data_IF_840727345097
#
_entry.id   IF_840727345097
#
_cell.length_a   1.000
_cell.length_b   1.000
_cell.length_c   1.000
_cell.angle_alpha   90.00
_cell.angle_beta   90.00
_cell.angle_gamma   90.00
#
_symmetry.space_group_name_H-M   'P 1'
#
loop_
_entity.id
_entity.type
_entity.pdbx_description
1 polymer ?
#
# COMPACT_ATOMS: atom_id res chain seq x y z
N UNK A 1 -7.42 -7.39 12.79
CA UNK A 1 -6.68 -7.76 11.49
C UNK A 1 -8.34 -8.07 10.61
N UNK A 2 -8.12 -7.64 9.62
CA UNK A 2 -9.12 -7.69 8.19
C UNK A 2 -9.34 -9.77 8.52
N UNK A 3 -10.44 -9.87 8.31
CA UNK A 3 -11.33 -11.36 8.16
C UNK A 3 -10.49 -12.10 7.15
N UNK A 4 -9.94 -13.38 7.47
CA UNK A 4 -9.40 -14.32 6.11
C UNK A 4 -10.18 -15.11 5.95
N UNK A 5 -10.55 -15.72 4.66
CA UNK A 5 -11.65 -17.55 4.39
C UNK A 5 -10.44 -17.64 3.14
N UNK A 6 -10.78 -18.85 3.15
CA UNK A 6 -9.89 -20.00 2.52
C UNK A 6 -11.27 -19.65 1.21
N UNK A 7 -10.32 -19.26 -0.10
CA UNK A 7 -10.48 -19.14 -1.05
C UNK A 7 -11.35 -20.44 -1.75
N UNK A 8 -10.87 -21.49 -1.56
CA UNK A 8 -11.67 -22.93 -2.34
C UNK A 8 -13.37 -23.20 -1.62
N UNK A 9 -13.50 -22.32 -0.65
CA UNK A 9 -14.43 -22.36 0.27
C UNK A 9 -15.40 -21.27 -0.32
N UNK A 10 -15.24 -20.74 -0.72
CA UNK A 10 -15.79 -19.46 -1.74
C UNK A 10 -16.72 -19.22 -2.51
N UNK A 11 -17.91 -19.59 -2.12
CA UNK A 11 -18.87 -19.11 -3.21
C UNK A 11 -19.70 -17.83 -3.46
N UNK A 12 -19.46 -17.45 -4.68
CA UNK A 12 -20.72 -15.94 -4.77
C UNK A 12 -19.77 -14.64 -5.69
N UNK A 13 -20.23 -13.88 -5.64
CA UNK A 13 -19.60 -12.97 -6.41
C UNK A 13 -18.19 -11.92 -5.93
N UNK A 14 -17.07 -11.74 -6.36
CA UNK A 14 -15.76 -11.36 -5.76
C UNK A 14 -15.30 -9.93 -6.42
N UNK A 15 -14.92 -9.21 -5.40
CA UNK A 15 -14.33 -8.32 -6.25
C UNK A 15 -12.55 -7.51 -6.25
N UNK A 16 -12.53 -7.60 -6.55
CA UNK A 16 -10.40 -7.56 -6.86
C UNK A 16 -10.25 -5.53 -6.85
N UNK A 17 -9.28 -5.35 -5.86
CA UNK A 17 -8.69 -4.26 -6.09
C UNK A 17 -7.08 -4.82 -6.33
N UNK A 18 -6.49 -3.39 -7.17
CA UNK A 18 -5.17 -3.50 -7.80
C UNK A 18 -4.46 -2.29 -7.34
N UNK A 19 -3.57 -2.08 -6.23
CA UNK A 19 -2.73 -1.47 -6.57
C UNK A 19 -1.24 -1.35 -6.92
N UNK A 20 -1.24 -0.32 -7.84
CA UNK A 20 0.11 -0.41 -8.76
C UNK A 20 0.67 1.17 -8.24
N UNK A 21 1.80 0.84 -7.17
CA UNK A 21 2.64 1.77 -6.92
C UNK A 21 4.07 1.83 -7.42
N UNK A 22 4.38 2.94 -7.27
CA UNK A 22 5.82 3.59 -7.72
C UNK A 22 6.94 2.25 -7.82
N UNK A 23 6.66 1.92 -6.33
CA UNK A 23 7.71 0.38 -6.20
C UNK A 23 7.17 -0.81 -5.87
N UNK A 24 5.98 -1.07 -5.56
CA UNK A 24 5.33 -2.23 -5.66
C UNK A 24 4.30 -2.55 -6.13
N UNK A 25 3.73 -4.09 -6.19
CA UNK A 25 2.31 -4.47 -7.29
C UNK A 25 1.66 -4.85 -6.16
N UNK A 26 0.21 -4.57 -5.43
CA UNK A 26 -0.28 -5.57 -4.57
C UNK A 26 -1.81 -5.13 -5.27
N UNK A 27 -2.36 -6.66 -5.13
CA UNK A 27 -3.39 -7.41 -5.43
C UNK A 27 -4.38 -7.95 -3.94
N UNK A 28 -5.78 -7.71 -4.47
CA UNK A 28 -6.32 -8.42 -3.37
C UNK A 28 -8.12 -9.07 -4.25
N UNK A 29 -8.48 -9.86 -3.47
CA UNK A 29 -9.69 -10.76 -3.85
C UNK A 29 -10.60 -10.37 -2.41
N UNK A 30 -11.06 -9.93 -2.68
CA UNK A 30 -12.57 -9.55 -1.18
C UNK A 30 -13.85 -9.79 -1.87
N UNK A 31 -14.74 -10.66 -1.15
CA UNK A 31 -15.89 -11.13 -0.97
C UNK A 31 -16.89 -9.72 -0.55
N UNK A 32 -18.22 -10.01 -0.47
CA UNK A 32 -19.04 -9.12 -0.54
C UNK A 32 -19.63 -8.78 0.63
N UNK A 33 -18.51 -8.86 2.07
CA UNK A 33 -18.38 -9.26 3.17
C UNK A 33 -17.19 -8.38 3.48
N UNK A 34 -16.18 -7.85 2.50
CA UNK A 34 -14.90 -7.35 2.58
C UNK A 34 -14.28 -8.51 3.27
N UNK A 35 -14.23 -9.52 3.38
CA UNK A 35 -13.34 -10.77 3.83
C UNK A 35 -12.66 -10.94 2.35
N UNK A 36 -11.06 -11.10 3.50
CA UNK A 36 -9.98 -11.17 2.69
C UNK A 36 -10.08 -12.93 1.98
N UNK A 37 -10.12 -13.15 0.46
CA UNK A 37 -9.61 -14.24 -0.07
C UNK A 37 -8.53 -14.36 -0.43
N UNK A 38 -8.03 -13.60 -0.98
CA UNK A 38 -6.19 -13.63 -2.21
C UNK A 38 -5.85 -12.30 -1.72
N UNK A 39 -4.37 -12.56 -1.95
CA UNK A 39 -3.55 -11.43 -1.97
C UNK A 39 -1.98 -11.35 -2.12
N UNK A 40 -1.83 -10.70 -2.61
CA UNK A 40 -0.45 -10.28 -3.71
C UNK A 40 0.24 -9.23 -3.11
N UNK A 41 1.28 -9.28 -3.09
CA UNK A 41 2.62 -8.17 -2.99
C UNK A 41 3.85 -7.87 -3.19
N UNK A 42 3.76 -7.59 -4.12
CA UNK A 42 5.30 -7.50 -4.72
C UNK A 42 6.04 -6.79 -5.19
N UNK A 43 7.56 -6.59 -5.28
CA UNK A 43 8.01 -5.37 -6.26
C UNK A 43 7.72 -5.32 -7.79
N UNK A 44 7.52 -4.16 -8.22
CA UNK A 44 6.96 -3.81 -9.31
C UNK A 44 8.07 -3.98 -10.71
N UNK A 45 9.29 -3.82 -10.35
CA UNK A 45 10.18 -3.92 -11.08
C UNK A 45 10.14 -3.13 -12.36
N UNK A 46 9.50 -1.81 -11.91
CA UNK A 46 9.58 -0.67 -13.28
C UNK A 46 8.68 -1.41 -14.59
N UNK A 47 7.62 -2.70 -14.50
CA UNK A 47 6.60 -2.79 -15.29
C UNK A 47 5.79 -3.68 -14.90
N UNK A 48 4.84 -2.83 -13.86
CA UNK A 48 3.21 -3.76 -13.57
C UNK A 48 2.76 -4.72 -14.17
N UNK A 49 2.35 -4.16 -15.40
CA UNK A 49 1.56 -4.87 -16.10
C UNK A 49 1.56 -6.78 -16.10
N UNK A 50 2.88 -7.13 -16.88
CA UNK A 50 3.07 -8.51 -16.52
C UNK A 50 3.09 -9.03 -15.66
N UNK A 51 2.98 -8.91 -14.26
CA UNK A 51 2.79 -9.00 -12.89
C UNK A 51 1.56 -9.38 -12.60
N UNK A 52 0.94 -8.09 -12.81
CA UNK A 52 -0.73 -8.37 -12.56
C UNK A 52 -1.28 -8.95 -13.59
N UNK A 53 -0.96 -9.51 -14.67
CA UNK A 53 -1.11 -10.30 -15.39
C UNK A 53 -1.12 -11.72 -15.02
N UNK A 54 0.16 -12.13 -14.50
CA UNK A 54 0.15 -13.27 -13.96
C UNK A 54 -0.60 -13.49 -12.97
N UNK A 55 -0.58 -13.07 -11.90
CA UNK A 55 -1.47 -12.85 -10.78
C UNK A 55 -2.57 -13.51 -11.08
N UNK A 56 -3.43 -12.89 -12.04
CA UNK A 56 -5.32 -13.00 -12.56
C UNK A 56 -5.03 -14.08 -13.03
N UNK A 57 -3.94 -14.54 -14.11
CA UNK A 57 -4.11 -15.83 -14.82
C UNK A 57 -4.04 -17.18 -13.44
N UNK A 58 -3.16 -16.80 -12.88
CA UNK A 58 -3.31 -17.66 -11.82
C UNK A 58 -4.36 -17.76 -10.72
N UNK A 59 -4.87 -16.67 -10.10
CA UNK A 59 -6.28 -17.04 -9.50
C UNK A 59 -7.48 -17.35 -10.75
N UNK A 60 -7.76 -17.40 -11.93
CA UNK A 60 -9.00 -17.75 -12.82
C UNK A 60 -7.98 -19.40 -13.25
N UNK A 61 -7.11 -19.58 -12.87
CA UNK A 61 -7.32 -20.86 -13.78
C UNK A 61 -7.23 -22.28 -11.70
N UNK A 62 -6.88 -21.43 -11.02
CA UNK A 62 -7.23 -21.87 -9.35
C UNK A 62 -8.61 -21.82 -9.23
N UNK A 63 -9.10 -21.28 -9.77
CA UNK A 63 -10.86 -20.88 -9.54
C UNK A 63 -11.73 -20.61 -10.26
N UNK A 64 -11.87 -21.59 -11.48
CA UNK A 64 -12.48 -21.65 -12.74
C UNK A 64 -13.63 -20.91 -13.18
N UNK A 65 -14.49 -21.25 -11.79
CA UNK A 65 -15.97 -20.63 -11.91
C UNK A 65 -16.09 -19.48 -10.57
N UNK A 66 -15.09 -18.55 -10.52
CA UNK A 66 -14.85 -17.04 -9.90
C UNK A 66 -16.04 -16.41 -10.35
N UNK A 67 -16.74 -15.26 -10.44
CA UNK A 67 -17.51 -14.73 -10.34
C UNK A 67 -16.87 -13.58 -10.06
N UNK A 68 -16.28 -12.44 -10.93
CA UNK A 68 -15.42 -11.33 -10.45
C UNK A 68 -17.13 -9.88 -10.98
N UNK A 69 -17.68 -9.49 -9.82
CA UNK A 69 -18.62 -8.65 -9.45
C UNK A 69 -17.92 -7.01 -10.19
N UNK A 70 -16.30 -6.95 -9.84
CA UNK A 70 -15.77 -5.49 -10.04
C UNK A 70 -14.49 -5.38 -10.10
N UNK A 71 -13.73 -4.63 -10.84
CA UNK A 71 -12.14 -4.60 -10.69
C UNK A 71 -11.76 -3.13 -10.36
N UNK A 72 -11.08 -3.04 -9.32
CA UNK A 72 -10.43 -1.37 -8.82
C UNK A 72 -9.26 -1.21 -9.10
N UNK A 73 -8.94 0.08 -9.56
CA UNK A 73 -7.51 -0.07 -9.75
C UNK A 73 -6.99 1.30 -8.88
N UNK A 74 -5.84 1.32 -7.99
CA UNK A 74 -5.42 2.86 -7.64
C UNK A 74 -3.63 2.87 -7.69
N UNK A 75 -2.95 3.50 -6.80
CA UNK A 75 -1.36 4.10 -7.01
C UNK A 75 -1.36 4.74 -8.30
N UNK A 76 -0.10 5.41 -8.32
CA UNK A 76 0.34 5.67 -9.36
C UNK A 76 0.49 4.98 -11.05
N UNK A 77 -0.09 4.40 -10.79
CA UNK A 77 -0.08 3.48 -12.06
C UNK A 77 -1.64 3.02 -12.33
N UNK A 78 -2.46 3.91 -11.86
CA UNK A 78 -3.81 3.58 -11.44
C UNK A 78 -4.44 3.05 -13.28
N UNK A 79 -4.07 4.71 -13.65
CA UNK A 79 -5.00 4.95 -15.33
C UNK A 79 -4.23 3.57 -16.42
N UNK A 80 -3.05 3.45 -16.39
CA UNK A 80 -2.63 2.49 -16.67
C UNK A 80 -3.01 0.99 -16.72
N UNK A 81 -2.83 0.80 -15.20
CA UNK A 81 -4.12 -0.38 -15.26
C UNK A 81 -5.14 -1.04 -15.76
N UNK A 82 -5.77 0.29 -14.99
CA UNK A 82 -7.41 0.24 -15.51
C UNK A 82 -7.69 0.26 -17.17
N UNK A 83 -7.23 0.92 -18.04
CA UNK A 83 -6.99 0.79 -19.83
C UNK A 83 -6.37 -0.37 -19.66
N UNK A 84 -5.33 -1.29 -19.42
CA UNK A 84 -4.70 -2.43 -19.82
C UNK A 84 -5.43 -3.87 -19.71
N UNK A 85 -6.35 -3.61 -18.44
CA UNK A 85 -7.14 -4.97 -18.07
C UNK A 85 -8.66 -4.35 -17.98
N UNK A 86 -9.23 -3.25 -18.31
CA UNK A 86 -10.74 -2.79 -18.92
C UNK A 86 -11.81 -3.13 -16.84
N UNK A 87 -10.57 -2.53 -16.16
CA UNK A 87 -10.76 -2.50 -14.78
C UNK A 87 -12.29 -1.43 -14.81
N UNK A 88 -13.40 -1.63 -14.01
CA UNK A 88 -14.53 -0.99 -13.80
C UNK A 88 -14.21 0.34 -12.91
N UNK A 89 -13.41 0.39 -12.33
CA UNK A 89 -13.13 1.89 -11.26
C UNK A 89 -11.68 1.84 -11.31
N UNK A 90 -11.53 3.42 -11.24
CA UNK A 90 -10.17 4.18 -10.86
C UNK A 90 -10.24 4.67 -9.60
N UNK A 91 -9.51 4.69 -8.55
CA UNK A 91 -9.33 5.48 -7.35
C UNK A 91 -8.36 6.50 -7.43
N UNK A 92 -8.12 7.52 -6.86
CA UNK A 92 -7.01 7.96 -6.27
C UNK A 92 -6.75 7.24 -5.48
N UNK A 93 -5.53 7.31 -4.82
CA UNK A 93 -4.44 6.71 -4.14
C UNK A 93 -5.23 7.06 -2.35
N UNK A 94 -5.26 8.30 -1.99
CA UNK A 94 -5.83 9.13 -1.36
C UNK A 94 -7.23 9.00 -0.74
N UNK A 95 -8.25 8.20 -1.47
CA UNK A 95 -9.23 7.93 -1.63
C UNK A 95 -9.51 6.59 -1.19
N UNK A 96 -8.39 6.14 -1.97
CA UNK A 96 -8.32 4.69 -1.37
C UNK A 96 -7.95 4.23 -0.08
N UNK A 97 -7.03 5.16 0.59
CA UNK A 97 -6.09 4.69 1.80
C UNK A 97 -6.95 5.63 3.29
N UNK A 98 -7.33 6.66 2.60
CA UNK A 98 -9.05 7.03 3.54
C UNK A 98 -10.23 5.80 3.73
N UNK A 99 -10.44 5.50 2.46
CA UNK A 99 -11.73 4.93 2.66
C UNK A 99 -11.38 3.38 3.32
N UNK A 100 -10.24 2.85 3.44
CA UNK A 100 -9.59 1.70 4.10
C UNK A 100 -9.36 2.04 5.45
N UNK A 101 -9.03 3.19 5.90
CA UNK A 101 -8.64 3.59 7.26
C UNK A 101 -9.61 3.60 7.98
N UNK A 102 -11.05 4.05 7.45
CA UNK A 102 -12.35 4.48 8.01
C UNK A 102 -13.11 3.45 8.09
N UNK A 103 -12.68 2.29 7.24
CA UNK A 103 -13.08 0.76 7.40
C UNK A 103 -12.89 0.25 8.84
N UNK A 104 -10.99 0.27 9.32
CA UNK A 104 -10.53 0.02 10.39
C UNK A 104 -10.67 0.38 11.72
N UNK A 105 -11.08 2.32 11.32
CA UNK A 105 -11.37 3.06 12.32
C UNK A 105 -12.13 4.22 12.19
N UNK A 106 -13.43 3.90 12.34
CA UNK A 106 -14.64 4.33 12.04
C UNK A 106 -14.24 6.33 12.55
N UNK A 107 -14.22 6.51 13.14
CA UNK A 107 -13.64 7.70 14.20
C UNK A 107 -12.28 8.11 13.95
N UNK A 108 -11.33 7.80 12.77
CA UNK A 108 -10.10 8.29 12.38
C UNK A 108 -10.44 9.55 11.83
N UNK A 109 -9.12 10.57 12.38
CA UNK A 109 -9.45 12.07 12.96
C UNK A 109 -8.45 12.29 11.51
N UNK A 110 -7.25 11.48 11.81
CA UNK A 110 -5.52 12.02 10.93
C UNK A 110 -5.10 10.16 10.92
N UNK A 111 -4.67 10.33 9.19
CA UNK A 111 -3.90 9.89 8.74
C UNK A 111 -2.48 9.77 8.20
N UNK A 112 -1.82 9.13 8.84
CA UNK A 112 -0.09 9.42 8.05
C UNK A 112 0.04 8.05 7.08
N UNK A 113 0.44 8.50 5.52
CA UNK A 113 0.50 7.32 4.83
C UNK A 113 1.37 7.66 4.87
N UNK A 114 2.53 6.93 4.62
CA UNK A 114 4.27 6.53 4.19
C UNK A 114 3.94 5.77 2.96
N UNK A 115 4.12 6.19 1.92
CA UNK A 115 4.37 5.36 0.49
C UNK A 115 6.05 4.99 0.12
N UNK A 116 6.48 4.21 -0.75
CA UNK A 116 7.65 4.04 -0.97
C UNK A 116 8.49 5.20 -1.41
N UNK A 117 8.28 6.58 -1.90
CA UNK A 117 9.00 7.49 -2.64
C UNK A 117 7.97 8.73 -2.02
N UNK A 118 6.94 8.61 -1.27
CA UNK A 118 6.21 10.10 -0.87
C UNK A 118 5.40 9.34 0.81
N UNK A 119 4.89 10.61 1.50
CA UNK A 119 4.47 10.88 2.32
C UNK A 119 3.47 12.15 2.55
N UNK A 120 2.09 11.67 2.89
CA UNK A 120 0.94 12.30 3.13
C UNK A 120 0.34 11.96 4.50
N UNK A 121 -0.03 13.34 5.06
CA UNK A 121 -1.52 13.38 5.72
C UNK A 121 -2.42 13.78 5.41
N UNK A 122 -3.45 13.28 6.14
CA UNK A 122 -4.90 14.23 5.38
C UNK A 122 -5.43 13.92 7.37
N UNK A 123 -6.47 15.13 7.12
CA UNK A 123 -6.89 15.79 8.32
C UNK A 123 -8.29 15.47 8.25
N UNK A 124 -9.11 14.70 8.89
CA UNK A 124 -10.68 14.62 8.32
C UNK A 124 -10.88 14.99 9.69
N UNK A 125 -12.37 15.82 9.16
CA UNK A 125 -13.37 16.22 10.17
C UNK A 125 -14.47 16.19 9.30
N UNK A 126 -15.93 16.37 10.01
CA UNK A 126 -17.17 15.52 9.72
C UNK A 126 -17.30 14.42 9.20
N UNK A 127 -16.24 13.08 8.88
CA UNK A 127 -16.44 12.34 8.04
C UNK A 127 -15.96 12.20 6.49
N UNK A 128 -14.66 12.94 6.40
CA UNK A 128 -14.15 13.93 5.35
C UNK A 128 -12.83 14.17 5.15
N UNK A 129 -12.12 14.12 4.20
CA UNK A 129 -10.91 14.47 4.05
C UNK A 129 -10.72 16.31 3.74
N UNK A 130 -10.49 17.10 5.19
CA UNK A 130 -10.55 18.26 5.03
C UNK A 130 -9.59 19.39 5.03
N UNK A 131 -8.07 18.37 4.52
CA UNK A 131 -6.89 19.03 4.60
C UNK A 131 -6.04 17.72 4.12
N UNK A 132 -5.03 18.16 3.18
CA UNK A 132 -4.01 17.00 2.59
C UNK A 132 -2.63 17.89 2.67
N UNK A 133 -1.59 17.12 3.44
CA UNK A 133 -0.14 17.71 3.76
C UNK A 133 0.52 16.60 3.02
N UNK A 134 0.80 16.96 2.19
CA UNK A 134 2.06 16.82 0.81
C UNK A 134 3.76 16.65 1.38
N UNK A 135 4.22 15.79 1.24
CA UNK A 135 5.93 16.10 1.55
C UNK A 135 6.63 15.79 -0.15
N UNK A 136 6.13 16.68 -0.71
CA UNK A 136 6.55 16.87 -2.13
C UNK A 136 8.41 17.21 -2.36
N UNK A 137 8.89 17.33 -1.50
CA UNK A 137 10.59 17.94 -1.34
C UNK A 137 11.58 16.64 -1.28
N UNK A 138 11.35 15.42 -0.38
CA UNK A 138 11.92 14.70 -0.71
C UNK A 138 11.45 13.42 0.36
N UNK A 139 11.69 12.29 -0.47
CA UNK A 139 11.80 10.60 -0.23
C UNK A 139 12.17 11.14 1.39
N UNK A 140 12.95 11.93 2.13
CA UNK A 140 13.19 11.30 3.80
C UNK A 140 12.13 10.96 4.16
N UNK A 141 11.91 10.02 5.11
CA UNK A 141 10.45 9.42 6.00
C UNK A 141 10.31 8.46 5.09
N UNK A 142 10.47 8.38 3.91
CA UNK A 142 9.65 7.13 3.12
C UNK A 142 10.25 6.12 3.16
N UNK A 143 9.39 4.81 2.79
CA UNK A 143 9.51 3.25 3.27
C UNK A 143 11.30 2.93 1.92
N UNK A 144 11.09 3.96 0.97
CA UNK A 144 12.78 3.55 0.26
C UNK A 144 14.12 4.17 0.87
N UNK A 145 13.83 5.08 1.36
CA UNK A 145 14.80 5.33 2.80
C UNK A 145 14.98 4.67 3.72
N UNK A 146 14.17 3.97 4.36
CA UNK A 146 14.27 3.65 5.52
C UNK A 146 14.84 2.11 5.41
N UNK A 147 14.67 1.37 3.94
CA UNK A 147 14.71 0.09 3.75
C UNK A 147 16.23 0.23 3.54
N UNK A 148 16.72 1.38 2.47
CA UNK A 148 18.01 1.48 2.06
C UNK A 148 18.84 1.27 3.03
N UNK A 149 18.47 2.32 4.30
CA UNK A 149 19.25 2.64 5.46
C UNK A 149 18.83 1.21 6.32
N UNK A 150 18.36 0.91 6.23
CA UNK A 150 18.11 -0.64 6.71
C UNK A 150 19.25 -1.67 6.66
N UNK A 151 19.24 -1.59 4.90
CA UNK A 151 20.21 -2.50 4.43
C UNK A 151 21.77 -2.29 4.36
N UNK A 152 21.64 -0.93 4.48
CA UNK A 152 23.42 -0.09 4.90
C UNK A 152 24.24 -0.55 6.45
N UNK A 153 23.06 -0.93 7.25
CA UNK A 153 23.30 -1.45 8.09
C UNK A 153 23.24 -3.15 8.93
N UNK A 154 22.50 -3.35 7.58
CA UNK A 154 23.05 -5.37 7.53
C UNK A 154 21.97 -6.28 7.99
N UNK A 155 20.38 -5.10 8.12
CA UNK A 155 19.44 -5.39 8.20
C UNK A 155 18.23 -5.73 7.39
N UNK A 156 17.01 -6.74 7.56
CA UNK A 156 16.07 -6.76 6.65
C UNK A 156 15.12 -5.48 7.41
N UNK A 157 14.35 -4.81 6.54
CA UNK A 157 13.50 -4.00 6.56
C UNK A 157 12.55 -4.18 7.94
N UNK A 158 11.75 -5.34 8.47
CA UNK A 158 10.93 -5.71 8.73
C UNK A 158 11.61 -5.83 10.41
N UNK A 159 12.59 -6.35 10.17
CA UNK A 159 13.66 -6.57 12.30
C UNK A 159 13.84 -5.13 12.25
N UNK A 160 14.06 -4.32 11.27
CA UNK A 160 14.67 -2.73 11.48
C UNK A 160 13.57 -2.04 12.11
N UNK A 161 12.41 -1.97 11.49
CA UNK A 161 11.12 -1.61 12.65
C UNK A 161 11.22 -2.24 13.84
N UNK A 162 11.32 -3.43 13.90
CA UNK A 162 11.21 -3.93 15.35
C UNK A 162 12.21 -3.25 16.29
N UNK A 163 13.52 -2.88 15.92
CA UNK A 163 14.33 -2.08 16.59
C UNK A 163 13.74 -0.74 17.01
N UNK A 164 13.04 -0.15 16.49
CA UNK A 164 12.34 1.37 16.51
C UNK A 164 11.59 1.21 17.62
N UNK A 165 10.96 -0.31 17.85
CA UNK A 165 9.91 -0.39 19.27
C UNK A 165 10.36 -0.50 20.58
N UNK A 166 11.67 -0.85 20.77
CA UNK A 166 12.02 -1.24 22.02
C UNK A 166 13.15 -0.32 22.07
N UNK A 167 13.43 1.10 21.37
CA UNK A 167 14.12 2.37 21.59
C UNK A 167 14.04 3.41 22.72
N UNK A 168 14.63 3.25 23.69
CA UNK A 168 14.60 4.00 24.84
C UNK A 168 15.00 5.35 24.63
N UNK A 169 15.53 5.93 23.86
CA UNK A 169 16.37 7.43 23.46
C UNK A 169 16.17 7.23 21.84
N UNK A 170 15.35 7.98 21.95
CA UNK A 170 15.34 8.44 20.25
C UNK A 170 16.28 9.68 19.68
N UNK A 171 17.15 9.77 18.87
CA UNK A 171 18.02 10.66 18.73
C UNK A 171 17.05 11.39 17.72
N UNK A 172 17.68 12.38 17.42
CA UNK A 172 17.00 13.96 16.91
C UNK A 172 18.23 13.72 15.78
N UNK A 173 17.64 13.38 14.77
CA UNK A 173 18.15 13.30 13.18
C UNK A 173 18.36 15.30 12.23
N UNK A 174 17.26 15.53 13.15
CA UNK A 174 16.93 17.14 12.40
C UNK A 174 16.22 17.03 11.67
N UNK A 175 15.94 18.43 10.92
CA UNK A 175 15.02 18.49 9.88
C UNK A 175 15.30 18.39 8.54
N UNK A 176 16.31 18.32 8.40
CA UNK A 176 17.10 17.97 7.08
C UNK A 176 16.63 17.09 5.80
N UNK A 177 17.37 17.51 4.83
CA UNK A 177 17.11 16.62 3.57
C UNK A 177 18.30 15.02 3.95
N UNK A 178 17.69 13.67 3.61
CA UNK A 178 18.04 12.81 4.40
C UNK A 178 19.64 12.24 4.03
N UNK A 179 20.32 12.94 2.70
CA UNK A 179 21.63 12.96 2.12
C UNK A 179 22.61 13.15 3.04
N UNK A 180 21.87 14.25 4.24
CA UNK A 180 22.57 14.62 5.25
C UNK A 180 22.45 14.08 6.55
N UNK A 181 21.43 13.37 6.58
CA UNK A 181 20.96 13.08 7.76
C UNK A 181 22.03 11.38 7.77
N UNK A 182 21.86 10.87 6.37
CA UNK A 182 22.67 9.94 6.39
C UNK A 182 24.21 9.58 6.96
N UNK A 183 24.80 11.27 7.33
CA UNK A 183 26.04 11.27 7.89
C UNK A 183 25.44 11.21 9.42
N UNK A 184 24.98 11.80 10.00
CA UNK A 184 24.66 12.31 11.38
C UNK A 184 24.38 10.28 11.96
N UNK A 185 23.31 9.41 11.16
CA UNK A 185 23.08 8.07 11.85
C UNK A 185 24.46 7.05 11.57
N UNK A 186 25.27 7.64 10.95
CA UNK A 186 26.74 6.64 11.18
C UNK A 186 27.59 7.23 12.21
N UNK A 187 27.55 7.72 12.79
CA UNK A 187 27.80 8.25 14.22
C UNK A 187 27.19 7.92 15.47
#
# INVERSE_FOLDING_TARGET
SVPRVAFSAHCGPVHIGIDSGSTTVKLVVVDEKSQILYTNYQPNLGNPLPLIREQLLKIYKEHPGLQVASVTTTGYGEELVKNAFRCDYGLVETVAHFTAAKYFMPDVDFIIDIGGQDMKCFKIEDGAISNIFLNEACSSGCGSFLQTFAQALGYDVKKFAALGLFADRPVDLGSRCTVFMNSSVKQ
#
